data_IF_022292713340
#
_entry.id   IF_022292713340
#
_cell.length_a   1.000
_cell.length_b   1.000
_cell.length_c   1.000
_cell.angle_alpha   90.00
_cell.angle_beta   90.00
_cell.angle_gamma   90.00
#
_symmetry.space_group_name_H-M   'P 1'
#
loop_
_entity.id
_entity.type
_entity.pdbx_description
1 polymer ?
#
# COMPACT_ATOMS: atom_id res chain seq x y z
N UNK A 1 -0.83 3.68 -47.12
CA UNK A 1 -1.42 2.64 -46.37
C UNK A 1 -0.17 1.40 -45.34
N UNK A 2 1.17 1.45 -45.44
CA UNK A 2 1.86 0.46 -45.30
C UNK A 2 2.77 1.29 -44.03
N UNK A 3 2.88 2.87 -44.10
CA UNK A 3 3.36 3.39 -42.93
C UNK A 3 2.20 3.94 -41.74
N UNK A 4 0.92 3.30 -42.06
CA UNK A 4 -0.38 3.43 -40.60
C UNK A 4 -0.45 2.54 -40.30
N UNK A 5 -0.19 1.53 -41.12
CA UNK A 5 -0.11 -0.37 -40.47
C UNK A 5 0.60 0.12 -39.01
N UNK A 6 1.89 0.38 -39.57
CA UNK A 6 3.73 0.24 -38.47
C UNK A 6 3.38 0.96 -37.35
N UNK A 7 2.72 2.79 -37.89
CA UNK A 7 1.65 3.32 -36.96
C UNK A 7 1.07 2.93 -35.90
N UNK A 8 -0.03 2.57 -36.40
CA UNK A 8 -1.14 1.42 -35.84
C UNK A 8 -0.76 0.49 -34.50
N UNK A 9 0.29 -0.52 -35.20
CA UNK A 9 1.17 -1.66 -34.41
C UNK A 9 2.07 -0.72 -33.14
N UNK A 10 2.64 0.30 -33.12
CA UNK A 10 3.50 1.02 -32.82
C UNK A 10 2.13 1.44 -31.48
N UNK A 11 1.56 2.08 -31.91
CA UNK A 11 0.64 2.29 -30.58
C UNK A 11 -0.05 1.08 -29.82
N UNK A 12 -1.13 0.35 -30.71
CA UNK A 12 -0.86 -0.86 -29.75
C UNK A 12 -0.10 -1.55 -28.79
N UNK A 13 1.47 -1.60 -29.48
CA UNK A 13 2.25 -2.15 -28.49
C UNK A 13 2.82 -1.19 -27.31
N UNK A 14 2.65 0.25 -27.68
CA UNK A 14 2.80 0.92 -26.13
C UNK A 14 1.83 0.97 -25.75
N UNK A 15 0.81 0.47 -26.07
CA UNK A 15 -0.83 0.74 -25.17
C UNK A 15 -0.71 -0.52 -24.16
N UNK A 16 -0.74 -1.83 -24.58
CA UNK A 16 -0.68 -3.00 -24.38
C UNK A 16 0.77 -2.86 -23.22
N UNK A 17 1.75 -2.37 -23.26
CA UNK A 17 2.89 -1.82 -22.57
C UNK A 17 2.44 -1.25 -21.20
N UNK A 18 2.33 -0.14 -21.07
CA UNK A 18 1.67 0.50 -20.38
C UNK A 18 0.77 0.14 -19.46
N UNK A 19 -0.38 -0.91 -20.00
CA UNK A 19 -1.53 -1.69 -19.16
C UNK A 19 -0.76 -2.53 -18.62
N UNK A 20 0.05 -3.75 -19.05
CA UNK A 20 0.94 -4.28 -17.94
C UNK A 20 1.81 -3.75 -17.22
N UNK A 21 2.35 -2.42 -17.66
CA UNK A 21 3.02 -1.85 -16.18
C UNK A 21 1.88 -1.58 -14.66
N UNK A 22 0.91 -0.58 -15.49
CA UNK A 22 0.01 -0.22 -14.63
C UNK A 22 -0.28 -1.82 -13.21
N UNK A 23 -0.87 -2.32 -14.01
CA UNK A 23 -1.25 -4.00 -13.49
C UNK A 23 -0.13 -4.46 -12.62
N UNK A 24 1.39 -4.27 -12.71
CA UNK A 24 2.42 -4.64 -11.73
C UNK A 24 2.58 -3.68 -10.77
N UNK A 25 1.94 -2.37 -10.71
CA UNK A 25 2.26 -1.60 -10.06
C UNK A 25 0.92 -1.66 -9.25
N UNK A 26 -0.44 -2.04 -9.26
CA UNK A 26 -1.08 -2.42 -8.77
C UNK A 26 -1.30 -3.51 -7.83
N UNK A 27 -0.39 -5.06 -8.45
CA UNK A 27 -0.45 -5.60 -7.37
C UNK A 27 1.08 -5.42 -6.36
N UNK A 28 1.80 -4.70 -6.69
CA UNK A 28 3.09 -4.40 -5.50
C UNK A 28 2.40 -3.57 -4.65
N UNK A 29 1.84 -2.59 -4.78
CA UNK A 29 0.71 -1.74 -4.24
C UNK A 29 -0.07 -2.59 -3.07
N UNK A 30 -0.85 -3.70 -3.14
CA UNK A 30 -1.59 -4.71 -3.35
C UNK A 30 -0.66 -5.58 -1.95
N UNK A 31 0.54 -5.68 -2.64
CA UNK A 31 1.64 -6.69 -2.07
C UNK A 31 1.54 -5.92 -0.29
N UNK A 32 2.54 -4.74 -0.22
CA UNK A 32 2.51 -3.54 0.85
C UNK A 32 0.90 -3.66 1.42
N UNK A 33 0.03 -3.28 0.98
CA UNK A 33 -1.39 -3.30 1.89
C UNK A 33 -1.59 -4.77 2.93
N UNK A 34 -1.53 -5.94 1.55
CA UNK A 34 -1.76 -7.14 2.93
C UNK A 34 -0.24 -7.50 3.61
N UNK A 35 0.91 -6.80 3.50
CA UNK A 35 1.51 -7.19 4.62
C UNK A 35 1.35 -6.53 5.69
N UNK A 36 1.38 -5.36 5.59
CA UNK A 36 0.19 -3.96 6.49
C UNK A 36 -0.77 -4.61 7.35
N UNK A 37 -1.54 -5.40 6.61
CA UNK A 37 -2.87 -5.67 7.20
C UNK A 37 -2.39 -7.13 8.18
N UNK A 38 -1.54 -7.74 7.58
CA UNK A 38 -1.03 -9.37 8.20
C UNK A 38 -0.33 -9.01 9.48
N UNK A 39 0.66 -7.76 10.26
CA UNK A 39 1.13 -7.05 10.67
C UNK A 39 -0.05 -6.86 12.02
N UNK A 40 -0.70 -6.48 11.38
CA UNK A 40 -1.99 -5.81 12.09
C UNK A 40 -2.76 -7.29 13.15
N UNK A 41 -2.94 -7.91 11.90
CA UNK A 41 -3.72 -9.09 12.25
C UNK A 41 -2.81 -10.03 13.81
N UNK A 42 -1.37 -10.04 13.17
CA UNK A 42 -0.31 -10.78 14.01
C UNK A 42 -0.10 -10.17 15.30
N UNK A 43 -0.69 -9.10 15.60
CA UNK A 43 -0.68 -7.94 16.95
C UNK A 43 0.65 -7.42 16.46
N UNK A 44 1.47 -7.59 15.96
CA UNK A 44 2.97 -7.22 15.68
C UNK A 44 3.04 -6.28 14.96
N UNK A 45 3.61 -5.31 15.22
CA UNK A 45 3.65 -4.00 13.68
C UNK A 45 5.48 -4.09 13.90
N UNK A 46 6.06 -4.38 14.02
CA UNK A 46 7.48 -4.62 14.08
C UNK A 46 7.73 -4.64 12.57
N UNK A 47 8.80 -3.71 11.90
CA UNK A 47 9.25 -3.53 11.09
C UNK A 47 8.27 -3.01 9.60
N UNK A 48 6.94 -2.82 10.48
CA UNK A 48 5.84 -1.61 9.20
C UNK A 48 6.18 -0.48 8.76
N UNK A 49 7.59 0.33 9.41
CA UNK A 49 7.70 1.60 9.33
C UNK A 49 8.42 1.68 8.07
N UNK A 50 8.68 0.87 7.48
CA UNK A 50 9.26 0.40 5.65
C UNK A 50 8.43 1.13 4.69
N UNK A 51 7.32 1.06 5.40
CA UNK A 51 6.06 1.10 4.37
C UNK A 51 5.67 2.79 4.39
N UNK A 52 6.39 3.37 5.14
CA UNK A 52 6.08 4.32 5.49
C UNK A 52 7.04 5.35 5.06
N UNK A 53 6.51 6.84 4.56
CA UNK A 53 7.59 8.05 4.43
C UNK A 53 8.54 8.41 5.42
N UNK A 54 9.14 9.26 5.50
CA UNK A 54 9.76 9.73 6.75
C UNK A 54 9.24 11.20 7.51
N UNK A 55 7.97 11.60 6.52
CA UNK A 55 7.26 12.97 6.00
C UNK A 55 5.67 12.42 5.89
N UNK A 56 5.66 11.00 6.46
CA UNK A 56 4.12 10.84 6.31
C UNK A 56 2.89 11.53 7.62
N UNK A 57 1.83 11.50 7.44
CA UNK A 57 0.74 12.23 8.33
C UNK A 57 -0.12 10.86 8.58
N UNK A 58 -0.27 10.37 9.67
CA UNK A 58 -1.17 9.40 10.28
C UNK A 58 -2.42 10.37 10.34
N UNK A 59 -3.70 9.80 10.07
CA UNK A 59 -4.79 10.26 10.23
C UNK A 59 -6.02 9.77 10.83
N UNK A 60 -5.99 9.47 12.28
CA UNK A 60 -7.41 9.13 12.73
C UNK A 60 -8.29 9.95 13.64
N UNK A 61 -9.96 9.21 12.86
CA UNK A 61 -10.68 9.98 13.70
C UNK A 61 -11.07 11.87 13.14
N UNK A 62 -10.26 12.11 12.24
CA UNK A 62 -10.40 13.21 12.42
C UNK A 62 -9.02 14.65 12.46
N UNK A 63 -8.59 13.83 13.89
CA UNK A 63 -7.28 14.27 14.03
C UNK A 63 -5.70 13.78 12.67
N UNK A 64 -4.62 14.91 12.98
CA UNK A 64 -3.55 14.51 12.86
C UNK A 64 -2.75 14.04 14.27
N UNK A 65 -2.35 12.27 13.71
CA UNK A 65 -1.56 11.93 14.77
C UNK A 65 -0.12 11.93 14.92
N UNK A 66 0.48 12.95 13.83
CA UNK A 66 1.42 12.81 13.32
C UNK A 66 2.14 11.68 12.11
N UNK A 67 3.86 11.68 12.24
CA UNK A 67 4.28 10.22 11.68
C UNK A 67 3.71 9.20 12.23
N UNK A 68 4.09 7.81 11.33
CA UNK A 68 4.20 6.79 11.32
C UNK A 68 4.60 5.91 12.99
N UNK A 69 6.07 6.43 12.97
CA UNK A 69 6.57 6.31 14.11
C UNK A 69 6.10 6.77 16.07
N UNK A 70 5.60 8.05 15.52
CA UNK A 70 4.39 8.77 16.57
C UNK A 70 3.54 7.93 16.44
N UNK A 71 2.67 7.55 15.64
CA UNK A 71 1.32 6.64 15.53
C UNK A 71 1.70 5.53 16.35
N UNK A 72 2.45 4.63 15.67
CA UNK A 72 2.93 3.40 16.39
C UNK A 72 3.19 3.10 17.91
N UNK A 73 3.99 4.28 18.65
CA UNK A 73 4.70 4.79 20.00
C UNK A 73 3.17 4.86 21.04
N UNK A 74 2.51 5.62 20.38
CA UNK A 74 1.55 6.48 21.34
C UNK A 74 0.16 6.07 21.01
N UNK A 75 -0.20 5.04 19.59
CA UNK A 75 -1.57 4.75 19.59
C UNK A 75 -1.64 3.52 19.18
N UNK A 76 -1.32 2.88 18.24
CA UNK A 76 -1.81 1.61 17.25
C UNK A 76 -0.92 0.20 18.42
N UNK A 77 0.14 0.15 19.04
CA UNK A 77 0.86 -0.42 19.92
C UNK A 77 0.41 -0.47 21.01
N UNK A 78 -0.09 0.00 21.59
CA UNK A 78 -0.84 0.21 22.93
C UNK A 78 -2.17 -0.56 22.87
N UNK A 79 -2.96 0.09 21.39
CA UNK A 79 -4.27 -0.42 22.04
C UNK A 79 -3.92 -1.89 21.00
N UNK A 80 -2.90 -2.04 20.05
CA UNK A 80 -3.10 -3.56 20.22
C UNK A 80 -2.80 -4.77 21.26
N UNK A 81 -2.21 -4.27 22.63
CA UNK A 81 -2.18 -4.77 23.22
C UNK A 81 -3.30 -5.25 23.83
N UNK A 82 -4.57 -4.78 23.55
CA UNK A 82 -5.69 -4.92 24.13
C UNK A 82 -6.12 -6.46 23.73
N UNK A 83 -5.84 -6.76 22.18
CA UNK A 83 -6.60 -7.53 21.40
C UNK A 83 -6.12 -8.94 21.80
N UNK A 84 -7.25 -9.71 22.04
CA UNK A 84 -6.62 -10.95 21.99
C UNK A 84 -6.35 -11.85 20.28
N UNK A 85 -7.23 -11.58 19.16
CA UNK A 85 -7.29 -11.96 17.93
C UNK A 85 -8.06 -11.05 17.57
N UNK A 86 -8.24 -10.19 16.15
CA UNK A 86 -8.84 -10.01 15.02
C UNK A 86 -8.95 -9.99 13.77
N UNK A 87 -9.73 -10.16 12.61
CA UNK A 87 -9.31 -10.22 11.09
C UNK A 87 -9.84 -9.53 10.32
N UNK A 88 -9.05 -9.19 9.02
CA UNK A 88 -10.06 -8.29 8.28
C UNK A 88 -11.13 -9.15 7.33
N UNK A 89 -12.32 -8.67 6.81
CA UNK A 89 -12.90 -9.00 6.29
C UNK A 89 -13.38 -7.65 5.31
N UNK A 90 -13.75 -8.01 4.13
CA UNK A 90 -13.94 -7.99 2.94
C UNK A 90 -15.48 -7.28 3.02
#
# INVERSE_FOLDING_TARGET
MRKVIIYSLLLSTLFAASNAMAQTEEEKVKTVLRAYKSALENLNVEGTDKYFTSNSEILETGKVEGTYQDYIAHHIEPELSHFASFTYNN
#
